data_IF_092375905290
#
_entry.id   IF_092375905290
#
_cell.length_a   1.000
_cell.length_b   1.000
_cell.length_c   1.000
_cell.angle_alpha   90.00
_cell.angle_beta   90.00
_cell.angle_gamma   90.00
#
_symmetry.space_group_name_H-M   'P 1'
#
loop_
_entity.id
_entity.type
_entity.pdbx_description
1 polymer ?
#
# COMPACT_ATOMS: atom_id res chain seq x y z
N UNK A 1 -6.25 -13.58 42.81
CA UNK A 1 -7.09 -13.35 41.53
C UNK A 1 -5.64 -12.22 41.33
N UNK A 2 -4.54 -12.91 39.99
CA UNK A 2 -3.84 -12.22 39.45
C UNK A 2 -4.69 -10.98 38.06
N UNK A 3 -4.00 -10.08 37.85
CA UNK A 3 -4.32 -9.40 37.23
C UNK A 3 -3.72 -9.13 36.08
N UNK A 4 -3.71 -9.73 34.34
CA UNK A 4 -2.45 -10.05 33.76
C UNK A 4 -3.01 -8.78 32.59
N UNK A 5 -2.33 -7.73 32.44
CA UNK A 5 -1.92 -6.98 31.20
C UNK A 5 -1.81 -8.02 29.75
N UNK A 6 -2.38 -7.78 28.46
CA UNK A 6 -1.89 -8.17 27.58
C UNK A 6 -2.08 -7.27 26.32
N UNK A 7 -0.68 -6.86 25.56
CA UNK A 7 -1.19 -5.84 24.66
C UNK A 7 -0.93 -6.26 23.38
N UNK A 8 -1.81 -6.27 22.26
CA UNK A 8 -2.20 -6.79 20.92
C UNK A 8 -0.09 -5.75 20.49
N UNK A 9 0.67 -7.10 19.83
CA UNK A 9 1.55 -6.98 19.12
C UNK A 9 1.35 -6.74 17.68
N UNK A 10 2.13 -7.14 16.99
CA UNK A 10 2.41 -6.89 15.64
C UNK A 10 2.00 -8.11 15.19
N UNK A 11 1.00 -7.77 13.45
CA UNK A 11 1.08 -8.59 12.67
C UNK A 11 2.03 -9.66 12.39
N UNK A 12 2.35 -11.14 13.13
CA UNK A 12 3.18 -11.93 12.48
C UNK A 12 2.51 -12.76 12.09
N UNK A 13 1.96 -13.47 11.00
CA UNK A 13 1.37 -14.94 11.25
C UNK A 13 2.38 -15.80 11.02
N UNK A 14 3.19 -15.65 10.55
CA UNK A 14 4.24 -16.79 10.31
C UNK A 14 4.83 -17.15 11.43
N UNK A 15 5.06 -16.28 12.90
CA UNK A 15 5.55 -17.09 13.79
C UNK A 15 4.76 -18.01 14.81
N UNK A 16 5.40 -18.89 15.25
CA UNK A 16 5.00 -19.55 15.54
C UNK A 16 3.66 -19.53 16.85
N UNK A 17 2.15 -20.22 16.78
CA UNK A 17 0.86 -19.55 17.55
C UNK A 17 1.34 -19.82 19.25
N UNK A 18 2.58 -19.84 19.57
CA UNK A 18 2.73 -20.05 21.22
C UNK A 18 3.84 -19.40 21.43
N UNK A 19 3.83 -19.00 22.67
CA UNK A 19 4.82 -17.67 23.32
C UNK A 19 5.34 -16.43 22.82
N UNK A 20 4.14 -16.32 22.04
CA UNK A 20 4.26 -15.19 21.14
C UNK A 20 2.96 -13.45 21.36
N UNK A 21 3.88 -12.57 21.29
CA UNK A 21 2.95 -11.06 21.33
C UNK A 21 2.81 -10.90 20.39
N UNK A 22 2.68 -11.52 19.43
CA UNK A 22 2.34 -11.18 18.12
C UNK A 22 0.84 -11.43 17.49
N UNK A 23 -0.09 -11.03 16.58
CA UNK A 23 -1.38 -11.12 16.28
C UNK A 23 -1.07 -12.31 15.21
N UNK A 24 -2.09 -12.95 15.26
CA UNK A 24 -2.18 -14.48 14.07
C UNK A 24 -3.13 -13.98 12.94
N UNK A 25 -3.84 -13.05 13.63
CA UNK A 25 -4.90 -12.40 12.22
C UNK A 25 -4.66 -10.95 12.74
N UNK A 26 -5.07 -10.33 11.70
CA UNK A 26 -5.48 -8.53 11.91
C UNK A 26 -6.18 -8.45 10.58
N UNK A 27 -7.82 -7.67 10.55
CA UNK A 27 -7.88 -7.59 9.17
C UNK A 27 -8.45 -5.84 9.74
N UNK A 28 -8.42 -5.06 8.79
CA UNK A 28 -9.31 -3.85 8.66
C UNK A 28 -8.75 -2.71 9.75
N UNK A 29 -7.37 -2.93 9.93
CA UNK A 29 -7.08 -1.59 11.12
C UNK A 29 -5.53 -1.32 10.75
N UNK A 30 -5.33 0.06 10.92
CA UNK A 30 -3.89 0.67 10.32
C UNK A 30 -3.27 0.17 12.21
N UNK A 31 -1.72 -0.18 11.82
CA UNK A 31 -1.15 -0.22 13.38
C UNK A 31 -0.56 1.10 13.78
N UNK A 32 -0.39 1.22 15.30
CA UNK A 32 0.06 2.49 15.79
C UNK A 32 1.27 1.91 17.10
N UNK A 33 2.22 2.49 17.66
CA UNK A 33 3.01 2.26 18.79
C UNK A 33 2.16 1.79 19.53
N UNK A 34 1.37 1.65 19.77
CA UNK A 34 0.67 1.01 20.97
C UNK A 34 -0.60 0.84 20.98
N UNK A 35 -0.76 -0.63 19.67
CA UNK A 35 -1.99 -1.10 19.37
C UNK A 35 -2.50 -1.06 18.02
N UNK A 36 -3.74 -0.53 18.12
CA UNK A 36 -4.48 -0.10 16.33
C UNK A 36 -5.24 0.71 16.28
N UNK A 37 -5.77 0.94 14.77
CA UNK A 37 -6.52 2.40 14.64
C UNK A 37 -7.66 1.81 13.52
N UNK A 38 -8.51 2.21 13.86
CA UNK A 38 -9.65 2.03 12.57
C UNK A 38 -9.33 2.37 11.22
N UNK A 39 -10.01 1.68 10.42
CA UNK A 39 -10.06 1.87 9.13
C UNK A 39 -11.63 2.21 8.52
N UNK A 40 -11.79 3.79 7.90
CA UNK A 40 -12.88 3.71 7.51
C UNK A 40 -13.12 3.11 6.11
N UNK A 41 -14.53 2.86 5.62
CA UNK A 41 -14.59 2.24 4.35
C UNK A 41 -14.22 3.33 3.48
N UNK A 42 -14.47 1.63 2.42
CA UNK A 42 -14.34 2.75 0.63
C UNK A 42 -15.74 3.94 0.74
N UNK A 43 -15.21 5.33 -0.10
CA UNK A 43 -16.01 6.26 -0.58
C UNK A 43 -15.45 6.64 -1.57
N UNK A 44 -16.24 6.65 -2.52
CA UNK A 44 -15.98 6.92 -3.95
C UNK A 44 -16.28 8.45 -3.90
N UNK A 45 -15.22 9.09 -4.55
CA UNK A 45 -14.88 10.50 -5.10
C UNK A 45 -15.31 10.87 -6.59
N UNK A 46 -15.05 9.57 -6.94
CA UNK A 46 -14.81 10.01 -8.74
C UNK A 46 -15.11 9.10 -9.16
N UNK A 47 -16.07 8.74 -10.42
CA UNK A 47 -16.85 7.71 -10.88
C UNK A 47 -16.37 7.09 -11.40
N UNK A 48 -17.05 5.92 -12.06
CA UNK A 48 -16.24 4.53 -13.28
C UNK A 48 -15.46 5.35 -13.61
N UNK A 49 -14.30 4.31 -14.32
CA UNK A 49 -14.03 4.56 -15.99
C UNK A 49 -14.72 3.84 -16.45
N UNK A 50 -14.66 4.36 -17.83
CA UNK A 50 -15.22 3.61 -19.07
C UNK A 50 -14.86 2.54 -19.16
N UNK A 51 -13.33 2.04 -19.17
CA UNK A 51 -12.81 0.93 -20.10
C UNK A 51 -12.06 0.71 -18.34
N UNK A 52 -11.25 -0.64 -18.50
CA UNK A 52 -10.65 -1.12 -17.58
C UNK A 52 -9.43 -0.73 -17.18
N UNK A 53 -9.45 -0.22 -15.53
CA UNK A 53 -8.24 0.31 -15.22
C UNK A 53 -6.60 -0.51 -15.41
N UNK A 54 -5.79 0.73 -15.72
CA UNK A 54 -4.67 -0.20 -16.04
C UNK A 54 -3.09 0.97 -15.75
N UNK A 55 -3.99 1.64 -14.74
CA UNK A 55 -2.98 2.69 -13.69
C UNK A 55 -3.22 4.15 -13.69
N UNK A 56 -2.85 4.83 -13.00
CA UNK A 56 -2.93 6.08 -12.57
C UNK A 56 -1.99 6.59 -11.45
N UNK A 57 -2.14 8.05 -11.48
CA UNK A 57 -1.36 8.92 -10.51
C UNK A 57 -1.78 9.89 -10.11
N UNK A 58 -1.67 10.75 -9.31
CA UNK A 58 -2.08 12.51 -9.19
C UNK A 58 -0.39 12.95 -9.24
N UNK A 59 -0.53 14.35 -9.29
CA UNK A 59 0.55 15.11 -9.79
C UNK A 59 0.40 16.65 -9.40
N UNK A 60 0.94 17.43 -9.05
CA UNK A 60 0.78 18.91 -8.74
C UNK A 60 2.05 20.01 -9.46
N UNK A 61 1.13 20.91 -10.14
CA UNK A 61 2.16 21.73 -10.64
C UNK A 61 2.69 22.70 -9.63
N UNK A 62 3.67 23.87 -11.07
CA UNK A 62 4.07 24.55 -9.96
C UNK A 62 3.44 26.28 -9.56
N UNK A 63 2.40 25.71 -9.85
CA UNK A 63 1.44 26.90 -9.74
C UNK A 63 0.52 26.25 -8.26
N UNK A 64 0.24 25.14 -7.82
CA UNK A 64 -0.62 24.30 -6.93
C UNK A 64 -1.91 23.43 -7.86
N UNK A 65 -2.07 23.57 -8.91
CA UNK A 65 -2.53 22.96 -10.02
C UNK A 65 -2.51 21.64 -9.66
N UNK A 66 -3.68 20.63 -9.36
CA UNK A 66 -3.44 18.91 -9.23
C UNK A 66 -3.55 18.45 -10.39
N UNK A 67 -3.26 17.39 -10.97
CA UNK A 67 -3.79 16.24 -11.90
C UNK A 67 -3.85 14.93 -11.55
N UNK A 68 -4.85 14.75 -11.89
CA UNK A 68 -5.20 13.19 -12.04
C UNK A 68 -5.50 12.41 -13.12
N UNK A 69 -4.48 11.68 -13.14
CA UNK A 69 -4.58 10.70 -14.60
C UNK A 69 -4.96 9.64 -14.30
N UNK A 70 -5.74 8.96 -15.15
CA UNK A 70 -5.51 7.42 -15.50
C UNK A 70 -5.46 6.94 -16.99
N UNK A 71 -5.40 5.75 -16.71
CA UNK A 71 -4.98 4.93 -17.86
C UNK A 71 -5.56 4.28 -17.98
N UNK A 72 -6.14 3.62 -19.22
CA UNK A 72 -6.95 2.48 -19.65
C UNK A 72 -6.24 1.52 -20.43
N UNK A 73 -7.29 0.28 -21.04
CA UNK A 73 -6.49 -0.60 -22.14
C UNK A 73 -6.30 0.28 -23.73
N UNK A 74 -6.85 1.60 -23.80
CA UNK A 74 -6.75 2.03 -25.17
C UNK A 74 -6.74 3.87 -25.19
N UNK A 75 -6.92 4.03 -23.92
CA UNK A 75 -6.78 5.87 -23.96
C UNK A 75 -6.60 6.38 -22.76
N UNK A 76 -5.98 7.76 -22.72
CA UNK A 76 -5.91 8.28 -20.81
C UNK A 76 -6.68 9.36 -21.07
N UNK A 77 -6.71 9.44 -19.48
CA UNK A 77 -8.02 10.08 -18.93
C UNK A 77 -7.28 11.02 -18.40
N UNK A 78 -7.94 12.00 -18.02
CA UNK A 78 -7.79 13.30 -16.74
C UNK A 78 -9.15 13.66 -16.00
N UNK A 79 -8.63 13.89 -14.60
CA UNK A 79 -10.05 13.87 -14.11
C UNK A 79 -10.49 15.38 -13.87
N UNK A 80 -11.50 15.81 -14.28
CA UNK A 80 -11.83 17.35 -13.99
C UNK A 80 -13.44 17.77 -13.77
N UNK A 81 -13.34 18.57 -13.23
CA UNK A 81 -14.94 18.98 -12.61
C UNK A 81 -16.03 17.40 -12.43
N UNK A 82 -15.53 16.96 -11.79
CA UNK A 82 -15.99 15.42 -11.14
C UNK A 82 -16.32 14.63 -12.01
N UNK A 83 -15.80 14.37 -13.64
CA UNK A 83 -15.70 13.54 -14.57
C UNK A 83 -14.52 13.02 -15.41
N UNK A 84 -14.62 12.03 -15.98
CA UNK A 84 -13.24 11.12 -16.64
C UNK A 84 -13.59 12.21 -18.13
N UNK A 85 -12.54 13.05 -18.69
CA UNK A 85 -12.16 13.55 -19.85
C UNK A 85 -10.84 12.66 -20.68
N UNK A 86 -11.42 12.01 -21.30
CA UNK A 86 -10.32 11.53 -22.29
C UNK A 86 -9.25 12.49 -23.01
N UNK A 87 -8.26 12.57 -22.99
CA UNK A 87 -7.15 13.53 -23.63
C UNK A 87 -6.64 12.62 -24.52
N UNK A 88 -6.15 11.42 -24.42
CA UNK A 88 -5.69 10.58 -25.81
C UNK A 88 -6.77 9.52 -25.68
N UNK A 89 -6.56 9.42 -26.99
CA UNK A 89 -7.52 7.66 -27.67
C UNK A 89 -6.33 7.07 -28.52
N UNK A 90 -6.70 5.54 -28.54
CA UNK A 90 -5.95 4.76 -29.79
C UNK A 90 -4.55 4.67 -29.08
N UNK A 91 -4.63 4.31 -27.75
CA UNK A 91 -2.96 4.21 -27.31
C UNK A 91 -3.15 2.61 -26.70
N UNK A 92 -2.90 1.47 -27.43
CA UNK A 92 -3.67 0.16 -26.80
C UNK A 92 -1.84 0.09 -25.74
N UNK A 93 -2.43 -0.19 -24.86
CA UNK A 93 -1.61 -0.84 -23.35
C UNK A 93 -1.45 -2.10 -23.48
N UNK A 94 0.23 -2.34 -23.46
CA UNK A 94 1.17 -3.33 -23.63
C UNK A 94 1.10 -4.04 -21.90
N UNK A 95 1.50 -2.77 -21.11
CA UNK A 95 1.70 -3.26 -20.08
C UNK A 95 1.01 -2.02 -18.79
N UNK A 96 1.21 -2.18 -17.85
CA UNK A 96 0.54 -0.93 -16.62
C UNK A 96 1.01 0.54 -17.35
N UNK A 97 0.04 1.48 -16.98
CA UNK A 97 0.19 2.89 -17.05
C UNK A 97 1.38 2.83 -15.72
N UNK A 98 2.74 3.47 -16.38
CA UNK A 98 3.38 4.17 -15.57
C UNK A 98 3.67 5.75 -15.79
N UNK A 99 3.62 6.34 -14.87
CA UNK A 99 4.09 7.78 -15.04
C UNK A 99 5.24 8.20 -13.99
N UNK A 100 5.81 9.63 -14.71
CA UNK A 100 6.42 10.31 -13.97
C UNK A 100 6.32 12.03 -14.03
N UNK A 101 6.62 13.02 -13.12
CA UNK A 101 6.68 13.92 -13.06
C UNK A 101 8.27 14.56 -13.19
N UNK A 102 7.94 15.70 -14.60
CA UNK A 102 9.13 16.13 -14.93
C UNK A 102 8.60 17.88 -15.21
N UNK A 103 9.29 18.31 -14.02
CA UNK A 103 8.66 19.84 -13.82
C UNK A 103 7.44 19.75 -13.96
N UNK A 104 6.91 20.76 -14.75
CA UNK A 104 5.43 20.43 -14.75
C UNK A 104 4.35 19.75 -15.89
N UNK A 105 5.62 18.93 -16.33
CA UNK A 105 5.38 17.76 -17.32
C UNK A 105 5.07 16.45 -16.34
N UNK A 106 4.34 15.80 -17.24
CA UNK A 106 4.28 14.17 -16.97
C UNK A 106 4.76 13.19 -17.66
N UNK A 107 5.51 12.49 -17.74
CA UNK A 107 6.17 11.45 -19.14
C UNK A 107 4.79 10.13 -18.48
N UNK A 108 4.09 10.02 -19.37
CA UNK A 108 3.46 8.75 -19.55
C UNK A 108 3.83 7.74 -20.67
N UNK A 109 3.96 6.22 -19.75
CA UNK A 109 4.67 5.04 -20.53
C UNK A 109 3.14 3.96 -20.47
N UNK A 110 3.42 3.41 -21.77
CA UNK A 110 2.23 2.37 -21.43
C UNK A 110 2.41 0.88 -21.93
N UNK A 111 4.31 0.64 -22.71
CA UNK A 111 4.58 -0.09 -23.66
C UNK A 111 4.62 0.31 -25.21
N UNK A 112 3.28 0.86 -25.34
CA UNK A 112 3.25 0.93 -26.83
C UNK A 112 3.58 2.55 -27.43
N UNK A 113 3.13 3.69 -26.28
CA UNK A 113 3.94 5.20 -26.57
C UNK A 113 4.38 5.64 -25.73
N UNK A 114 4.88 6.40 -25.82
CA UNK A 114 5.42 7.62 -24.80
C UNK A 114 4.87 8.75 -25.21
N UNK A 115 4.18 9.44 -24.17
CA UNK A 115 3.55 10.60 -24.36
C UNK A 115 3.65 11.72 -22.73
N UNK A 116 3.89 12.63 -22.90
CA UNK A 116 3.69 13.76 -22.27
C UNK A 116 2.60 14.82 -22.49
N UNK A 117 2.26 15.16 -20.79
CA UNK A 117 1.03 15.37 -20.43
C UNK A 117 1.44 17.01 -19.86
N UNK A 118 1.03 17.83 -20.07
CA UNK A 118 1.28 19.27 -18.99
C UNK A 118 0.02 19.28 -17.95
N UNK A 119 0.97 19.57 -16.69
CA UNK A 119 -0.01 19.52 -15.41
C UNK A 119 -0.88 20.72 -15.30
N UNK A 120 -0.54 21.82 -16.05
CA UNK A 120 -0.89 23.44 -16.13
C UNK A 120 -2.46 22.94 -16.92
N UNK A 121 -2.01 22.94 -18.12
CA UNK A 121 -3.13 23.02 -19.34
C UNK A 121 -4.24 21.41 -19.07
N UNK A 122 -3.95 20.56 -18.88
CA UNK A 122 -3.72 19.09 -18.22
C UNK A 122 -4.13 18.57 -20.30
N UNK A 123 -3.50 19.13 -20.91
CA UNK A 123 -3.33 18.66 -22.49
C UNK A 123 -1.97 17.78 -22.68
N UNK A 124 -2.14 16.73 -23.35
CA UNK A 124 -1.05 15.64 -24.00
C UNK A 124 -0.47 16.39 -25.01
N UNK A 125 1.05 15.79 -25.41
CA UNK A 125 1.89 15.79 -26.58
C UNK A 125 2.15 14.73 -26.79
N UNK A 126 2.75 14.63 -28.11
CA UNK A 126 3.69 13.50 -28.39
C UNK A 126 5.55 14.12 -28.03
N UNK A 127 5.95 13.39 -27.81
CA UNK A 127 7.42 13.46 -27.52
C UNK A 127 8.32 13.26 -28.62
N UNK A 128 9.23 13.99 -28.65
CA UNK A 128 10.13 13.65 -30.37
C UNK A 128 10.77 12.49 -29.81
N UNK A 129 11.26 11.73 -30.98
CA UNK A 129 11.76 10.30 -31.21
C UNK A 129 12.19 9.58 -29.29
N UNK A 130 11.00 9.76 -28.96
CA UNK A 130 11.15 9.09 -27.29
C UNK A 130 11.22 7.85 -27.42
N UNK A 131 11.70 6.22 -26.91
CA UNK A 131 11.48 5.25 -27.09
C UNK A 131 10.37 4.52 -26.44
N UNK A 132 9.51 3.52 -27.19
CA UNK A 132 8.46 3.20 -26.47
C UNK A 132 9.24 2.37 -25.18
N UNK A 133 8.34 2.55 -24.00
CA UNK A 133 8.87 2.22 -22.57
C UNK A 133 7.66 1.56 -22.08
N UNK A 134 7.62 0.51 -20.91
CA UNK A 134 7.11 0.28 -20.21
C UNK A 134 6.89 0.90 -18.40
N UNK A 135 8.39 1.15 -17.93
CA UNK A 135 8.69 2.14 -17.13
C UNK A 135 8.89 2.85 -17.63
N UNK A 136 8.89 4.20 -16.30
CA UNK A 136 9.71 5.61 -16.23
C UNK A 136 9.58 5.93 -14.98
N UNK A 137 10.62 6.55 -15.34
CA UNK A 137 11.19 7.37 -13.64
C UNK A 137 12.30 8.67 -14.28
N UNK A 138 11.56 10.04 -13.05
CA UNK A 138 12.91 10.88 -13.39
C UNK A 138 13.85 10.45 -12.38
N UNK A 139 14.88 11.29 -13.07
CA UNK A 139 16.39 10.86 -12.01
C UNK A 139 17.14 12.12 -12.15
N UNK A 140 17.30 12.69 -11.21
CA UNK A 140 17.72 14.40 -11.69
C UNK A 140 16.91 14.83 -12.08
N UNK A 141 17.55 15.76 -13.52
CA UNK A 141 17.20 16.31 -14.35
C UNK A 141 17.17 15.29 -15.88
N UNK A 142 16.71 14.16 -16.01
CA UNK A 142 16.63 13.71 -16.63
C UNK A 142 15.56 12.46 -16.58
N UNK A 143 15.03 12.06 -17.94
CA UNK A 143 13.59 11.12 -17.69
C UNK A 143 14.24 9.84 -18.14
N UNK A 144 14.20 8.81 -17.41
CA UNK A 144 14.97 7.48 -17.57
C UNK A 144 13.61 6.50 -17.61
N UNK A 145 13.71 5.98 -18.89
CA UNK A 145 13.18 4.63 -19.54
C UNK A 145 13.60 3.29 -19.03
N UNK A 146 12.44 2.16 -18.61
CA UNK A 146 13.07 1.37 -18.82
C UNK A 146 11.94 -0.07 -19.90
N UNK A 147 12.42 -0.98 -19.86
CA UNK A 147 12.34 -1.73 -21.12
C UNK A 147 12.16 -1.10 -22.47
N UNK A 148 13.04 -0.42 -22.66
CA UNK A 148 12.89 0.92 -23.41
C UNK A 148 13.12 0.44 -25.00
N UNK A 149 12.13 0.52 -26.70
CA UNK A 149 12.04 0.32 -27.64
C UNK A 149 11.90 -1.71 -27.43
N UNK A 150 10.87 -1.90 -26.68
CA UNK A 150 10.74 -3.26 -26.65
C UNK A 150 11.81 -4.49 -25.96
N UNK A 151 12.38 -3.84 -25.64
CA UNK A 151 13.79 -4.80 -25.04
C UNK A 151 13.75 -4.34 -23.24
N UNK A 152 13.60 -5.68 -23.10
CA UNK A 152 12.98 -5.74 -21.36
C UNK A 152 14.66 -5.33 -20.01
N UNK A 153 15.64 -5.20 -20.98
CA UNK A 153 16.29 -5.39 -20.34
C UNK A 153 17.81 -4.15 -20.64
N UNK A 154 16.55 -3.16 -21.59
CA UNK A 154 17.09 -1.66 -21.90
C UNK A 154 17.01 -0.93 -20.59
N UNK A 155 17.40 -0.11 -20.59
CA UNK A 155 17.52 1.38 -20.24
C UNK A 155 18.03 2.62 -21.28
N UNK A 156 16.93 3.49 -21.17
CA UNK A 156 16.83 4.24 -22.36
C UNK A 156 16.89 6.19 -21.20
N UNK A 157 17.38 6.67 -21.65
CA UNK A 157 17.26 8.36 -21.08
C UNK A 157 17.36 9.49 -22.12
N UNK A 158 16.84 10.65 -21.80
CA UNK A 158 16.26 11.85 -22.52
C UNK A 158 17.86 12.25 -22.29
N UNK A 159 18.00 13.70 -22.92
CA UNK A 159 18.87 14.58 -22.65
C UNK A 159 18.89 15.54 -21.31
N UNK A 160 19.67 16.11 -20.89
CA UNK A 160 20.19 16.78 -19.80
C UNK A 160 18.83 17.92 -19.95
N UNK A 161 18.60 17.67 -18.49
CA UNK A 161 17.26 18.59 -18.62
C UNK A 161 16.15 19.43 -19.80
N UNK A 162 16.24 18.02 -20.13
CA UNK A 162 14.94 18.70 -21.68
C UNK A 162 14.48 17.03 -21.69
N UNK A 163 13.01 16.76 -21.72
CA UNK A 163 12.77 15.67 -22.14
C UNK A 163 12.12 14.90 -23.61
N UNK A 164 12.27 16.24 -24.57
CA UNK A 164 11.95 16.61 -25.76
C UNK A 164 13.23 15.69 -26.34
N UNK A 165 14.54 15.71 -25.90
CA UNK A 165 15.85 15.29 -26.20
C UNK A 165 16.39 13.61 -26.07
N UNK A 166 15.58 12.94 -27.15
CA UNK A 166 15.75 11.75 -26.66
C UNK A 166 16.83 11.04 -27.89
N UNK A 167 17.23 11.57 -28.49
CA UNK A 167 18.07 11.18 -29.98
C UNK A 167 19.48 10.87 -29.12
N UNK A 168 19.73 9.68 -29.16
CA UNK A 168 21.09 9.18 -28.79
C UNK A 168 22.20 9.57 -29.24
N UNK A 169 23.35 10.47 -28.28
CA UNK A 169 24.10 10.65 -28.67
C UNK A 169 24.20 12.76 -28.73
N UNK A 170 22.68 12.75 -28.38
CA UNK A 170 22.70 14.40 -28.20
C UNK A 170 22.26 15.05 -26.99
N UNK A 171 22.93 15.78 -26.57
CA UNK A 171 22.51 16.54 -25.48
C UNK A 171 22.84 15.68 -23.74
N UNK A 172 23.76 14.84 -24.17
CA UNK A 172 23.64 13.54 -23.06
C UNK A 172 22.58 12.60 -23.11
N UNK A 173 21.83 12.52 -24.23
CA UNK A 173 21.35 10.97 -23.94
C UNK A 173 21.61 10.26 -24.25
N UNK A 174 21.22 8.89 -23.94
CA UNK A 174 22.25 7.92 -24.27
C UNK A 174 20.98 6.39 -23.90
N UNK A 175 21.53 5.50 -24.00
CA UNK A 175 21.64 4.07 -23.51
C UNK A 175 22.25 2.98 -22.73
N UNK A 176 21.60 2.23 -21.70
CA UNK A 176 22.65 1.30 -21.61
C UNK A 176 21.35 -0.63 -21.55
N UNK A 177 22.23 -1.25 -21.97
CA UNK A 177 21.74 -2.45 -21.82
C UNK A 177 22.19 -3.46 -20.54
N UNK A 178 21.24 -3.67 -20.07
CA UNK A 178 21.56 -4.74 -18.72
C UNK A 178 22.08 -6.06 -18.98
N UNK A 179 23.18 -6.33 -19.09
CA UNK A 179 23.37 -8.18 -19.60
C UNK A 179 23.37 -8.84 -18.73
N UNK A 180 23.41 -8.37 -17.30
CA UNK A 180 22.61 -9.24 -16.35
C UNK A 180 21.61 -9.10 -15.21
N UNK A 181 20.98 -9.44 -14.60
CA UNK A 181 20.14 -9.45 -13.43
C UNK A 181 18.47 -9.83 -14.11
N UNK A 182 18.34 -9.78 -15.65
CA UNK A 182 17.11 -10.11 -16.23
C UNK A 182 16.54 -9.15 -16.54
N UNK A 183 15.10 -9.11 -16.73
CA UNK A 183 13.98 -8.05 -16.66
C UNK A 183 14.52 -7.22 -16.01
N UNK A 184 14.17 -5.80 -16.27
CA UNK A 184 14.00 -4.44 -15.75
C UNK A 184 12.63 -4.45 -14.91
N UNK A 185 12.53 -4.67 -13.41
CA UNK A 185 10.92 -4.81 -13.07
C UNK A 185 10.44 -3.23 -12.32
N UNK A 186 10.98 -2.48 -11.89
CA UNK A 186 10.90 -0.87 -11.67
C UNK A 186 12.17 -0.24 -11.54
N UNK A 187 12.13 1.50 -12.17
CA UNK A 187 13.15 2.20 -11.49
C UNK A 187 12.67 3.21 -10.50
N UNK A 188 13.64 3.89 -9.61
CA UNK A 188 13.17 4.31 -8.48
C UNK A 188 14.32 5.81 -8.90
N UNK A 189 13.10 7.10 -8.67
CA UNK A 189 13.99 8.09 -9.15
C UNK A 189 14.60 8.57 -7.97
N UNK A 190 15.24 9.97 -8.31
CA UNK A 190 15.36 10.78 -6.90
C UNK A 190 17.15 11.38 -7.30
N UNK A 191 17.22 11.21 -6.45
CA UNK A 191 19.56 12.32 -6.96
C UNK A 191 20.20 11.10 -7.48
N UNK A 192 20.01 9.36 -7.00
CA UNK A 192 20.17 8.49 -8.03
C UNK A 192 19.08 7.54 -8.55
N UNK A 193 19.17 7.00 -9.34
CA UNK A 193 18.62 5.91 -9.72
C UNK A 193 18.77 4.63 -8.92
N UNK A 194 17.70 4.24 -8.73
CA UNK A 194 18.04 2.29 -8.45
C UNK A 194 17.09 1.80 -9.45
N UNK A 195 17.56 0.90 -10.22
CA UNK A 195 17.07 0.03 -10.94
C UNK A 195 16.96 -1.29 -10.26
N UNK A 196 16.03 -2.02 -10.43
CA UNK A 196 15.48 -3.34 -9.49
C UNK A 196 15.57 -3.93 -10.69
N UNK A 197 15.80 -4.90 -11.18
CA UNK A 197 15.79 -6.21 -11.81
C UNK A 197 14.93 -7.17 -11.52
N UNK A 198 14.97 -8.20 -12.14
CA UNK A 198 14.36 -9.89 -11.79
C UNK A 198 15.26 -10.18 -10.37
N UNK A 199 16.52 -10.56 -10.83
CA UNK A 199 17.76 -10.73 -9.90
C UNK A 199 18.80 -9.97 -8.84
N UNK A 200 18.83 -8.80 -9.59
CA UNK A 200 19.77 -8.14 -9.33
C UNK A 200 19.38 -6.18 -8.73
N UNK A 201 19.95 -5.65 -8.62
CA UNK A 201 19.48 -4.38 -8.26
C UNK A 201 20.65 -3.53 -8.35
N UNK A 202 20.70 -2.73 -9.04
CA UNK A 202 21.90 -1.63 -9.63
C UNK A 202 21.52 0.02 -9.42
N UNK A 203 22.59 0.51 -8.98
CA UNK A 203 22.80 2.19 -8.48
C UNK A 203 22.85 3.31 -9.91
N UNK A 204 22.43 3.59 -10.51
CA UNK A 204 22.27 4.49 -11.11
C UNK A 204 23.02 6.20 -10.74
N UNK A 205 24.29 6.29 -11.07
CA UNK A 205 24.95 7.52 -10.77
C UNK A 205 25.43 8.64 -11.63
N UNK A 206 25.00 9.87 -11.62
CA UNK A 206 25.20 10.97 -12.46
C UNK A 206 26.75 10.81 -12.59
N UNK A 207 27.58 11.05 -13.23
CA UNK A 207 28.87 11.36 -13.29
C UNK A 207 29.48 12.72 -14.05
N UNK A 208 28.91 12.69 -15.32
CA UNK A 208 29.03 14.37 -15.97
C UNK A 208 30.27 14.17 -17.41
N UNK A 209 30.87 13.39 -16.59
CA UNK A 209 32.02 12.91 -17.88
C UNK A 209 31.31 11.75 -19.04
N UNK A 210 32.72 11.70 -19.50
CA UNK A 210 32.26 10.20 -20.99
C UNK A 210 31.47 9.94 -20.84
N UNK A 211 31.38 9.21 -19.74
CA UNK A 211 30.53 8.63 -19.20
C UNK A 211 29.63 8.62 -18.42
N UNK A 212 28.07 9.40 -18.94
CA UNK A 212 27.17 10.26 -18.35
C UNK A 212 26.59 9.58 -17.00
N UNK A 213 26.58 8.27 -16.93
CA UNK A 213 26.05 7.13 -15.60
C UNK A 213 26.90 6.32 -15.35
N UNK A 214 27.48 6.04 -13.74
CA UNK A 214 27.97 5.22 -13.64
C UNK A 214 26.83 4.06 -12.63
N UNK A 215 27.18 2.77 -13.48
CA UNK A 215 26.34 1.84 -12.67
C UNK A 215 27.17 0.61 -11.59
N UNK A 216 26.68 0.92 -10.62
CA UNK A 216 27.19 0.12 -9.21
C UNK A 216 26.34 -0.75 -8.90
N UNK A 217 26.62 -2.03 -8.58
CA UNK A 217 25.97 -3.38 -7.84
C UNK A 217 25.52 -3.11 -6.45
N UNK A 218 24.46 -2.88 -5.92
CA UNK A 218 23.72 -2.59 -4.92
C UNK A 218 23.59 -4.43 -4.14
N UNK A 219 23.18 -5.16 -4.75
CA UNK A 219 23.14 -6.64 -5.06
C UNK A 219 22.83 -7.58 -5.82
N UNK A 220 23.59 -8.70 -5.97
CA UNK A 220 23.65 -9.67 -6.90
C UNK A 220 23.13 -10.54 -7.72
N UNK A 221 21.82 -10.78 -6.16
CA UNK A 221 20.87 -12.10 -6.36
C UNK A 221 19.50 -11.76 -5.56
N UNK A 222 19.31 -10.40 -5.20
CA UNK A 222 18.28 -9.88 -4.59
C UNK A 222 17.68 -8.99 -5.69
N UNK A 223 16.60 -9.30 -6.30
CA UNK A 223 15.36 -8.28 -7.20
C UNK A 223 14.21 -8.34 -6.86
N UNK A 224 13.10 -8.21 -8.18
CA UNK A 224 11.68 -8.16 -7.65
C UNK A 224 11.17 -9.23 -8.28
N UNK A 225 10.40 -10.00 -7.63
CA UNK A 225 9.68 -10.71 -8.83
C UNK A 225 8.19 -9.98 -9.21
N UNK A 226 7.68 -8.85 -8.98
CA UNK A 226 6.22 -8.09 -9.48
C UNK A 226 6.71 -6.90 -9.25
N UNK A 227 7.06 -6.38 -10.48
CA UNK A 227 6.96 -4.52 -11.07
C UNK A 227 6.11 -3.84 -9.95
N UNK A 228 4.86 -4.34 -10.18
CA UNK A 228 3.71 -3.29 -9.49
C UNK A 228 3.74 -3.12 -7.82
N UNK A 229 5.01 -4.25 -7.51
CA UNK A 229 5.14 -4.22 -5.84
C UNK A 229 5.92 -2.91 -5.60
N UNK A 230 6.51 -2.30 -6.35
CA UNK A 230 7.87 -1.80 -6.15
C UNK A 230 7.05 -0.13 -5.58
N UNK A 231 7.46 0.24 -4.39
CA UNK A 231 6.80 1.47 -4.21
C UNK A 231 7.93 2.46 -3.44
N UNK A 232 8.35 3.61 -3.46
CA UNK A 232 9.04 4.38 -3.08
C UNK A 232 8.74 5.72 -2.12
N UNK A 233 9.54 5.90 -1.24
CA UNK A 233 9.34 7.09 -0.04
C UNK A 233 10.75 7.85 0.01
N UNK A 234 11.03 8.94 -0.49
CA UNK A 234 12.15 9.53 -0.21
C UNK A 234 13.26 8.32 -1.09
N UNK A 235 14.60 7.95 0.16
CA UNK A 235 15.35 7.27 -0.70
C UNK A 235 15.28 5.64 -0.33
N UNK A 236 14.20 5.53 0.14
CA UNK A 236 14.08 4.10 -0.07
C UNK A 236 12.76 4.03 -0.40
N UNK A 237 13.46 2.46 -0.77
CA UNK A 237 12.28 1.98 -1.67
C UNK A 237 11.52 0.22 -1.26
N UNK A 238 10.72 0.07 -1.36
CA UNK A 238 10.10 -1.34 -0.61
C UNK A 238 9.67 -2.25 -1.86
N UNK A 239 10.14 -3.31 -2.14
CA UNK A 239 9.28 -4.37 -3.04
C UNK A 239 9.49 -5.55 -2.44
N UNK A 240 8.36 -6.52 -3.26
CA UNK A 240 8.74 -7.76 -3.21
C UNK A 240 9.54 -8.47 -4.19
N UNK A 241 10.51 -9.57 -3.14
CA UNK A 241 11.40 -10.39 -3.96
C UNK A 241 11.00 -11.70 -4.06
N UNK A 242 11.77 -12.87 -4.63
CA UNK A 242 11.85 -14.48 -4.15
C UNK A 242 11.65 -14.94 -3.22
N UNK A 243 12.29 -14.27 -2.23
CA UNK A 243 13.11 -14.11 -0.60
C UNK A 243 11.75 -13.10 0.05
N UNK A 244 11.07 -12.87 -0.46
CA UNK A 244 9.88 -12.45 0.22
C UNK A 244 10.11 -10.62 0.64
N UNK A 245 9.39 -9.96 1.28
CA UNK A 245 9.28 -8.23 1.32
C UNK A 245 10.05 -7.55 1.63
N UNK A 246 10.78 -7.16 0.44
CA UNK A 246 12.32 -6.35 1.09
C UNK A 246 12.38 -4.73 1.22
N UNK A 247 13.22 -4.14 1.49
CA UNK A 247 13.17 -2.49 1.53
C UNK A 247 14.96 -2.15 1.36
N UNK A 248 15.09 -1.35 0.69
CA UNK A 248 16.39 -0.96 0.05
C UNK A 248 16.36 0.24 0.45
N UNK A 249 17.73 1.36 0.81
CA UNK A 249 17.98 2.84 1.01
C UNK A 249 18.62 3.27 -0.17
N UNK A 250 18.75 2.12 -1.23
CA UNK A 250 20.06 2.58 -2.23
C UNK A 250 21.41 2.25 -2.23
N UNK A 251 21.43 1.62 -1.03
CA UNK A 251 23.09 0.94 -0.78
C UNK A 251 23.13 -0.60 0.05
N UNK A 252 21.80 -0.95 0.54
CA UNK A 252 21.99 -2.08 0.98
C UNK A 252 20.21 -2.39 0.94
N UNK A 253 19.84 -3.71 1.07
CA UNK A 253 18.48 -4.19 0.64
C UNK A 253 18.69 -5.16 1.78
N UNK A 254 17.76 -4.97 2.78
CA UNK A 254 16.85 -4.99 4.37
C UNK A 254 15.77 -5.81 3.96
N UNK A 255 15.58 -7.12 4.35
CA UNK A 255 13.89 -7.82 4.55
C UNK A 255 13.30 -7.21 5.87
N UNK A 256 12.07 -7.68 5.16
CA UNK A 256 11.10 -6.66 5.71
C UNK A 256 9.74 -7.68 6.60
N UNK A 257 10.12 -8.53 5.61
CA UNK A 257 8.80 -9.51 5.62
C UNK A 257 8.88 -11.03 6.89
N UNK A 258 10.54 -11.23 6.54
CA UNK A 258 11.10 -12.53 7.03
C UNK A 258 10.46 -13.09 8.63
N UNK A 259 10.10 -14.12 8.55
CA UNK A 259 9.74 -14.92 9.97
C UNK A 259 8.78 -13.76 10.50
N UNK A 260 7.89 -13.10 9.65
CA UNK A 260 6.45 -12.36 10.15
C UNK A 260 5.29 -12.71 8.87
N UNK A 261 5.42 -12.55 7.75
CA UNK A 261 4.61 -12.00 6.86
C UNK A 261 5.01 -12.90 5.48
N UNK A 262 6.43 -13.20 5.19
CA UNK A 262 6.13 -13.66 4.23
C UNK A 262 5.73 -15.35 3.39
N UNK A 263 5.85 -15.92 4.48
CA UNK A 263 5.38 -17.29 4.29
C UNK A 263 3.84 -17.28 4.16
N UNK A 264 2.55 -16.93 5.22
CA UNK A 264 1.63 -16.60 5.04
C UNK A 264 1.34 -15.80 3.63
N UNK A 265 1.79 -15.02 3.00
CA UNK A 265 1.95 -14.14 1.83
C UNK A 265 2.06 -15.39 0.76
N UNK A 266 3.04 -15.99 0.41
CA UNK A 266 3.23 -17.05 -0.67
C UNK A 266 2.13 -17.82 -0.46
N UNK A 267 1.96 -18.89 0.74
CA UNK A 267 0.63 -19.77 1.02
C UNK A 267 -0.50 -18.65 0.46
N UNK A 268 -1.09 -17.76 0.32
CA UNK A 268 -2.35 -17.42 0.01
C UNK A 268 -2.26 -17.04 -1.51
N UNK A 269 -1.10 -16.19 -2.09
CA UNK A 269 -1.05 -15.65 -3.15
C UNK A 269 -0.35 -16.32 -4.27
N UNK A 270 -1.00 -16.99 -5.12
CA UNK A 270 -0.53 -17.91 -6.17
C UNK A 270 0.32 -17.00 -7.35
N UNK A 271 1.68 -17.41 -7.78
CA UNK A 271 2.51 -16.91 -8.84
C UNK A 271 1.71 -16.23 -9.94
N UNK A 272 0.77 -16.71 -10.61
CA UNK A 272 -0.05 -16.41 -11.60
C UNK A 272 -0.36 -14.84 -11.30
N UNK A 273 -0.86 -14.74 -9.89
CA UNK A 273 -1.78 -13.53 -9.39
C UNK A 273 -0.48 -11.96 -9.27
N UNK A 274 1.05 -12.31 -9.46
CA UNK A 274 1.86 -11.33 -8.94
C UNK A 274 2.12 -10.66 -9.85
N UNK A 275 1.83 -10.32 -10.89
CA UNK A 275 1.57 -9.90 -11.67
C UNK A 275 0.70 -8.33 -11.93
N UNK A 276 -0.35 -8.87 -10.58
CA UNK A 276 -1.28 -8.01 -10.64
C UNK A 276 -0.91 -7.33 -9.72
N UNK A 277 -0.24 -6.87 -8.69
CA UNK A 277 0.08 -6.46 -7.73
C UNK A 277 0.45 -5.36 -7.70
N UNK A 278 -0.42 -4.23 -6.74
CA UNK A 278 -0.22 -2.92 -6.55
C UNK A 278 0.09 -2.61 -5.57
N UNK A 279 1.23 -1.36 -5.18
CA UNK A 279 2.09 -1.30 -4.45
C UNK A 279 1.81 0.56 -4.35
N UNK A 280 1.17 0.83 -3.23
CA UNK A 280 1.13 2.74 -2.85
C UNK A 280 1.84 3.05 -1.21
N UNK A 281 2.36 3.92 -1.41
CA UNK A 281 3.26 4.93 -0.42
C UNK A 281 2.33 5.86 0.32
N UNK A 282 2.24 5.82 1.95
CA UNK A 282 1.71 7.27 2.34
C UNK A 282 2.39 7.72 3.17
N UNK A 283 3.46 8.82 2.16
CA UNK A 283 4.85 8.76 3.64
C UNK A 283 4.53 10.13 4.48
N UNK A 284 3.30 10.62 4.75
CA UNK A 284 2.97 10.97 5.92
C UNK A 284 2.43 10.25 7.35
N UNK A 285 2.16 8.92 7.06
CA UNK A 285 1.78 8.03 8.14
C UNK A 285 2.66 7.15 8.15
N UNK A 286 3.62 6.94 6.59
CA UNK A 286 5.00 6.38 7.16
C UNK A 286 4.63 4.82 6.85
N UNK A 287 3.86 4.88 5.96
CA UNK A 287 3.11 3.44 5.48
C UNK A 287 2.89 3.23 4.13
N UNK A 288 3.40 1.86 3.93
CA UNK A 288 3.78 1.59 2.57
C UNK A 288 2.26 0.20 2.18
N UNK A 289 1.92 0.30 1.17
CA UNK A 289 0.57 -0.33 1.15
C UNK A 289 0.55 -1.36 0.07
N UNK A 290 0.42 -2.85 -0.22
CA UNK A 290 0.50 -3.86 -1.16
C UNK A 290 -0.58 -4.31 -1.32
N UNK A 291 -1.66 -3.55 -1.89
CA UNK A 291 -2.89 -4.57 -2.63
C UNK A 291 -2.51 -6.09 -3.63
N UNK A 292 -3.17 -7.09 -3.11
CA UNK A 292 -3.08 -8.58 -3.62
C UNK A 292 -4.46 -8.82 -4.00
N UNK A 293 -4.46 -9.03 -5.50
CA UNK A 293 -5.92 -9.09 -5.90
C UNK A 293 -6.17 -10.25 -5.37
N UNK A 294 -7.80 -10.58 -4.70
CA UNK A 294 -8.68 -11.70 -4.20
C UNK A 294 -10.42 -11.41 -4.46
N UNK A 295 -10.79 -12.21 -3.57
CA UNK A 295 -12.42 -12.04 -3.37
C UNK A 295 -12.47 -12.53 -1.63
N UNK A 296 -12.22 -11.39 -0.91
CA UNK A 296 -11.69 -10.04 -1.06
C UNK A 296 -11.04 -9.84 -1.93
N UNK A 297 -10.14 -8.63 -1.81
CA UNK A 297 -8.84 -8.41 -2.26
C UNK A 297 -8.05 -8.37 -0.53
N UNK A 298 -6.64 -8.31 -1.23
CA UNK A 298 -5.82 -8.52 0.44
C UNK A 298 -5.48 -7.52 0.87
N UNK A 299 -4.92 -6.50 1.44
CA UNK A 299 -4.07 -5.60 1.46
C UNK A 299 -2.97 -5.71 2.53
N UNK A 300 -1.72 -5.67 2.32
CA UNK A 300 -1.07 -5.62 3.45
C UNK A 300 -0.29 -4.49 3.58
N UNK A 301 -0.35 -3.97 4.75
CA UNK A 301 0.20 -2.81 5.11
C UNK A 301 1.54 -2.72 6.41
N UNK A 302 2.63 -2.11 6.14
CA UNK A 302 3.73 -1.85 6.47
C UNK A 302 4.04 -0.77 7.21
N UNK A 303 4.09 -0.51 7.98
CA UNK A 303 4.75 0.75 8.76
C UNK A 303 6.00 0.93 9.18
N UNK A 304 6.65 1.25 8.03
CA UNK A 304 8.31 1.81 8.63
C UNK A 304 9.15 2.65 9.63
N UNK A 305 8.27 3.46 9.61
CA UNK A 305 8.75 4.36 11.18
C UNK A 305 8.58 3.36 12.45
N UNK A 306 7.29 2.56 12.73
CA UNK A 306 7.34 1.89 13.70
C UNK A 306 7.74 0.22 13.82
N UNK A 307 8.31 -0.19 12.59
CA UNK A 307 8.02 -1.30 12.21
C UNK A 307 7.38 -2.51 12.73
N UNK A 308 6.22 -2.14 12.54
CA UNK A 308 5.09 -2.88 11.96
C UNK A 308 4.12 -3.07 11.17
N UNK A 309 3.68 -4.46 11.13
CA UNK A 309 2.76 -5.06 9.46
C UNK A 309 1.29 -5.23 10.18
N UNK A 310 0.54 -4.60 9.50
CA UNK A 310 -1.32 -5.14 9.43
C UNK A 310 -1.59 -5.21 8.08
N UNK A 311 -2.86 -5.76 8.89
CA UNK A 311 -3.84 -6.08 7.00
C UNK A 311 -5.01 -5.53 7.18
N UNK A 312 -5.55 -5.35 6.30
CA UNK A 312 -7.03 -5.01 5.96
C UNK A 312 -7.43 -6.02 4.70
N UNK A 313 -8.98 -6.55 4.76
CA UNK A 313 -9.54 -7.14 3.37
C UNK A 313 -10.74 -6.25 2.90
N UNK A 314 -10.47 -5.85 1.75
CA UNK A 314 -10.96 -4.98 1.11
C UNK A 314 -11.73 -5.16 -0.42
N UNK A 315 -12.51 -4.95 -1.01
CA UNK A 315 -12.96 -5.15 -2.46
C UNK A 315 -12.56 -4.02 -3.16
N UNK A 316 -11.06 -4.25 -3.53
CA UNK A 316 -10.34 -3.29 -4.50
C UNK A 316 -9.90 -3.96 -5.84
N UNK A 317 -9.47 -3.49 -6.66
CA UNK A 317 -8.68 -3.62 -8.18
C UNK A 317 -7.50 -3.13 -7.88
N UNK A 318 -6.63 -1.92 -7.19
CA UNK A 318 -6.08 -1.29 -7.67
C UNK A 318 -5.63 -0.40 -6.58
N UNK A 319 -4.46 -0.12 -6.51
CA UNK A 319 -3.62 0.69 -5.39
C UNK A 319 -2.94 1.78 -5.87
N UNK A 320 -2.63 3.57 -5.75
CA UNK A 320 -1.83 4.17 -5.98
C UNK A 320 -1.40 5.15 -4.85
N UNK A 321 -0.48 6.10 -4.80
CA UNK A 321 -0.37 7.14 -4.19
C UNK A 321 -1.28 8.29 -4.83
N UNK A 322 -1.99 8.82 -4.09
CA UNK A 322 -1.97 10.54 -4.18
C UNK A 322 -2.55 11.35 -3.50
N UNK A 323 -2.76 12.81 -3.81
CA UNK A 323 -2.85 14.17 -2.95
C UNK A 323 -4.00 14.07 -2.82
N UNK A 324 -4.72 15.34 -2.00
CA UNK A 324 -5.61 15.65 -2.33
C UNK A 324 -6.27 16.92 -2.97
N UNK A 325 -6.75 16.86 -3.67
CA UNK A 325 -7.23 18.31 -4.61
C UNK A 325 -7.26 19.59 -3.60
N UNK A 326 -6.79 20.27 -4.09
CA UNK A 326 -7.53 21.72 -3.46
C UNK A 326 -8.44 22.12 -4.06
N UNK A 327 -9.73 22.10 -4.05
CA UNK A 327 -10.76 22.36 -4.12
C UNK A 327 -11.11 24.18 -3.84
N UNK A 328 -11.32 24.47 -5.23
CA UNK A 328 -11.27 25.83 -5.11
C UNK A 328 -13.29 26.08 -5.06
N UNK A 329 -13.21 27.74 -3.84
CA UNK A 329 -14.52 27.96 -3.57
C UNK A 329 -15.53 27.71 -4.78
N UNK A 330 -14.93 27.94 -5.59
CA UNK A 330 -15.88 28.22 -7.13
C UNK A 330 -16.06 26.85 -8.08
N UNK A 331 -15.67 25.45 -7.39
CA UNK A 331 -15.34 24.41 -7.77
C UNK A 331 -15.84 23.53 -7.07
N UNK A 332 -15.87 23.83 -5.57
CA UNK A 332 -17.16 23.40 -4.20
C UNK A 332 -18.61 24.05 -5.09
N UNK A 333 -18.68 24.71 -5.38
CA UNK A 333 -20.04 25.31 -5.76
C UNK A 333 -20.88 24.88 -7.15
N UNK A 334 -20.16 24.26 -7.89
CA UNK A 334 -19.87 23.01 -9.58
C UNK A 334 -20.52 21.95 -8.59
N UNK A 335 -19.50 21.63 -7.66
CA UNK A 335 -19.89 20.33 -7.38
C UNK A 335 -20.97 20.21 -6.82
N UNK A 336 -21.67 21.15 -5.59
CA UNK A 336 -22.89 20.97 -4.70
C UNK A 336 -23.28 22.32 -5.05
N UNK A 337 -24.14 22.67 -6.27
CA UNK A 337 -24.58 23.38 -6.94
C UNK A 337 -25.82 24.27 -5.98
N UNK A 338 -26.83 23.21 -4.57
CA UNK A 338 -27.17 23.34 -3.72
C UNK A 338 -27.30 23.94 -2.63
N UNK A 339 -26.00 24.56 -2.81
CA UNK A 339 -25.01 25.46 -1.74
C UNK A 339 -24.22 24.44 -0.59
N UNK A 340 -23.71 25.44 0.20
CA UNK A 340 -22.93 24.54 1.51
C UNK A 340 -23.67 23.42 2.32
N UNK A 341 -25.27 23.97 2.52
CA UNK A 341 -26.11 22.96 3.30
C UNK A 341 -26.11 21.75 3.23
N UNK A 342 -26.11 20.87 1.51
CA UNK A 342 -26.59 19.71 0.85
C UNK A 342 -24.61 19.38 1.26
N UNK A 343 -23.57 19.37 1.33
CA UNK A 343 -22.28 19.14 1.87
C UNK A 343 -22.29 18.15 2.57
N UNK A 344 -22.75 16.92 2.39
CA UNK A 344 -22.34 15.60 3.50
C UNK A 344 -21.15 15.47 4.73
N UNK A 345 -20.19 16.23 3.98
CA UNK A 345 -18.66 16.74 5.01
C UNK A 345 -18.22 18.00 5.55
N UNK A 346 -17.55 17.92 6.40
CA UNK A 346 -17.19 19.03 7.13
C UNK A 346 -16.32 20.07 5.96
N UNK A 347 -16.27 21.29 6.04
CA UNK A 347 -15.35 22.08 5.26
C UNK A 347 -14.21 22.04 5.44
N UNK A 348 -13.79 21.98 6.84
CA UNK A 348 -12.14 21.26 7.61
C UNK A 348 -12.06 20.06 7.19
N UNK A 349 -12.60 19.42 6.34
CA UNK A 349 -12.32 17.71 5.70
C UNK A 349 -10.94 18.09 5.40
N UNK A 350 -9.76 17.01 5.32
CA UNK A 350 -8.64 16.77 5.20
C UNK A 350 -9.28 16.86 3.38
N UNK A 351 -10.26 16.14 2.96
CA UNK A 351 -10.27 15.94 1.23
C UNK A 351 -10.53 17.28 0.84
N UNK A 352 -10.66 18.35 1.23
CA UNK A 352 -10.58 20.19 1.10
C UNK A 352 -9.42 20.56 1.61
N UNK A 353 -9.01 20.39 2.50
CA UNK A 353 -7.31 21.06 2.81
C UNK A 353 -5.97 20.22 1.70
N UNK A 354 -6.39 21.08 0.56
CA UNK A 354 -5.01 20.21 -0.44
C UNK A 354 -3.99 19.91 -0.22
N UNK A 355 -3.14 18.79 -0.78
CA UNK A 355 -1.76 18.57 -1.07
C UNK A 355 -1.57 17.62 -0.17
N UNK A 356 -2.41 16.89 0.93
CA UNK A 356 -1.91 15.82 1.94
C UNK A 356 -2.01 14.60 0.95
N UNK A 357 -1.10 13.78 1.33
CA UNK A 357 -0.61 12.36 0.48
C UNK A 357 -1.58 11.29 1.48
N UNK A 358 -2.20 10.66 0.43
CA UNK A 358 -2.99 9.81 1.01
C UNK A 358 -3.15 8.13 -0.22
N UNK A 359 -3.61 7.20 0.64
CA UNK A 359 -3.82 5.71 -0.71
C UNK A 359 -5.78 6.54 -1.23
N UNK A 360 -4.95 6.24 -2.35
CA UNK A 360 -6.43 6.15 -3.41
C UNK A 360 -6.75 4.83 -3.87
N UNK A 361 -7.69 4.31 -3.35
CA UNK A 361 -8.24 3.17 -3.70
C UNK A 361 -9.17 2.97 -5.57
N UNK A 362 -8.64 1.90 -6.17
CA UNK A 362 -9.83 1.78 -7.26
C UNK A 362 -10.87 0.69 -7.17
N UNK A 363 -12.17 0.96 -6.81
CA UNK A 363 -13.27 -0.02 -6.75
C UNK A 363 -13.43 -0.74 -7.63
N UNK A 364 -14.15 -2.01 -6.90
CA UNK A 364 -14.87 -3.32 -8.12
C UNK A 364 -15.27 -2.43 -9.40
N UNK A 365 -15.79 -1.56 -9.46
CA UNK A 365 -16.73 -0.92 -10.58
C UNK A 365 -15.86 -0.38 -11.39
N UNK A 366 -13.98 -0.01 -11.45
CA UNK A 366 -13.48 0.94 -11.75
C UNK A 366 -13.72 2.75 -10.94
N UNK A 367 -14.37 2.73 -9.51
CA UNK A 367 -14.49 3.81 -9.76
C UNK A 367 -13.19 4.36 -8.66
N UNK A 368 -12.96 5.69 -8.11
CA UNK A 368 -11.89 5.73 -7.41
C UNK A 368 -12.68 6.56 -6.05
N UNK A 369 -11.84 6.01 -4.76
CA UNK A 369 -11.96 6.50 -3.76
C UNK A 369 -11.44 6.48 -2.73
N UNK A 370 -11.61 6.94 -1.54
CA UNK A 370 -10.56 6.84 -0.03
C UNK A 370 -11.07 6.19 1.35
N UNK A 371 -10.75 5.51 1.86
CA UNK A 371 -11.28 5.04 2.91
C UNK A 371 -10.95 5.94 4.32
N UNK A 372 -12.69 6.87 4.20
CA UNK A 372 -12.86 8.05 4.63
C UNK A 372 -14.42 7.54 5.30
N UNK A 373 -15.04 6.25 5.15
CA UNK A 373 -16.10 6.04 5.17
C UNK A 373 -16.57 5.71 6.83
N UNK A 374 -17.51 5.24 6.99
CA UNK A 374 -18.27 4.74 8.37
C UNK A 374 -16.77 3.40 8.63
N UNK A 375 -16.73 3.14 10.01
CA UNK A 375 -15.57 2.09 10.48
C UNK A 375 -15.51 0.53 9.91
N UNK A 376 -14.82 -0.06 9.30
CA UNK A 376 -14.84 -1.25 8.83
C UNK A 376 -14.68 -2.17 9.60
N UNK A 377 -15.35 -3.38 9.49
CA UNK A 377 -15.73 -3.97 11.09
C UNK A 377 -13.78 -4.80 10.95
N UNK A 378 -13.72 -4.72 12.47
CA UNK A 378 -12.02 -4.99 12.94
C UNK A 378 -11.90 -6.48 13.02
N UNK A 379 -11.15 -7.16 12.91
CA UNK A 379 -10.68 -8.32 13.79
C UNK A 379 -9.45 -8.38 14.77
N UNK A 380 -9.21 -8.89 15.48
CA UNK A 380 -7.81 -9.34 15.97
C UNK A 380 -7.70 -10.39 16.75
N UNK A 381 -6.51 -11.43 16.27
CA UNK A 381 -6.31 -13.02 16.77
C UNK A 381 -5.10 -13.15 17.23
N UNK A 382 -4.92 -13.20 18.45
CA UNK A 382 -3.96 -13.05 19.04
C UNK A 382 -3.31 -14.89 19.00
N UNK A 383 -2.01 -14.96 19.30
CA UNK A 383 -1.49 -15.84 19.23
C UNK A 383 -2.09 -17.53 20.62
N UNK A 384 -1.93 -18.51 20.90
CA UNK A 384 -2.04 -18.79 22.01
C UNK A 384 -1.22 -18.43 23.24
N UNK A 385 -1.73 -18.33 24.15
CA UNK A 385 -0.92 -17.72 25.33
C UNK A 385 -1.78 -18.91 26.65
N UNK A 386 -1.17 -19.00 27.54
CA UNK A 386 -1.29 -20.16 28.64
C UNK A 386 -0.76 -18.72 29.56
N UNK A 387 -2.36 -18.47 30.58
CA UNK A 387 -2.03 -18.14 31.66
C UNK A 387 -1.13 -18.25 32.61
N UNK A 388 -1.17 -19.56 32.80
CA UNK A 388 0.00 -20.15 33.88
C UNK A 388 0.68 -21.44 33.56
N UNK A 389 1.67 -21.04 33.05
CA UNK A 389 2.72 -22.72 32.72
C UNK A 389 2.29 -23.90 33.38
N UNK A 390 2.03 -24.38 32.27
CA UNK A 390 1.96 -26.01 32.11
C UNK A 390 0.53 -26.52 33.06
N UNK A 391 -0.24 -25.01 33.27
CA UNK A 391 -1.97 -25.64 34.26
C UNK A 391 -2.68 -25.37 33.45
N UNK A 392 -3.82 -26.18 33.56
CA UNK A 392 -5.14 -25.07 33.27
C UNK A 392 -5.22 -24.38 34.20
N UNK A 393 -6.12 -22.96 33.24
CA UNK A 393 -6.26 -21.58 33.78
C UNK A 393 -7.49 -21.09 33.34
N UNK A 394 -8.36 -21.00 34.59
CA UNK A 394 -9.28 -20.37 34.55
C UNK A 394 -10.13 -18.92 34.36
N UNK A 395 -10.26 -18.53 32.92
CA UNK A 395 -10.56 -16.86 33.08
C UNK A 395 -11.93 -16.34 33.45
N UNK A 396 -11.94 -15.53 34.06
CA UNK A 396 -13.31 -14.80 35.00
C UNK A 396 -13.82 -14.16 34.20
N UNK A 397 -12.90 -13.08 33.83
CA UNK A 397 -13.36 -11.73 32.92
C UNK A 397 -12.35 -11.44 32.02
N UNK A 398 -12.41 -10.77 31.68
CA UNK A 398 -11.59 -9.48 30.32
C UNK A 398 -11.90 -8.37 30.58
N UNK A 399 -11.10 -7.05 30.47
CA UNK A 399 -12.00 -5.70 30.44
C UNK A 399 -10.76 -5.10 29.37
N UNK A 400 -11.47 -4.57 28.27
CA UNK A 400 -10.86 -4.05 27.07
C UNK A 400 -10.23 -2.60 26.79
N UNK A 401 -9.21 -2.61 26.77
CA UNK A 401 -8.60 -1.26 26.74
C UNK A 401 -8.33 -0.82 25.40
N UNK A 402 -9.77 -0.17 24.97
CA UNK A 402 -9.95 0.47 23.93
C UNK A 402 -10.83 1.91 24.58
N UNK A 403 -11.67 2.84 23.80
CA UNK A 403 -12.50 3.69 23.64
C UNK A 403 -13.73 3.24 22.99
N UNK A 404 -13.62 1.75 22.67
CA UNK A 404 -15.21 1.65 22.28
C UNK A 404 -16.42 1.61 22.86
N UNK A 405 -17.00 2.16 22.76
CA UNK A 405 -18.18 2.27 23.50
C UNK A 405 -19.70 1.34 22.78
N UNK A 406 -19.36 1.06 21.65
CA UNK A 406 -20.42 -0.04 20.67
C UNK A 406 -20.17 -1.34 21.26
N UNK A 407 -20.98 -2.21 20.15
CA UNK A 407 -20.48 -3.44 20.56
C UNK A 407 -19.68 -4.21 19.46
N UNK A 408 -18.88 -4.68 20.95
CA UNK A 408 -17.68 -4.73 20.50
C UNK A 408 -17.93 -6.77 20.90
N UNK A 409 -17.09 -7.71 20.19
CA UNK A 409 -17.40 -9.35 20.89
C UNK A 409 -15.96 -9.65 20.95
N UNK A 410 -15.82 -10.46 21.97
CA UNK A 410 -14.64 -11.06 22.11
C UNK A 410 -15.30 -12.50 22.07
N UNK A 411 -14.25 -13.14 21.24
CA UNK A 411 -14.15 -14.80 21.39
C UNK A 411 -12.78 -15.37 21.92
N UNK A 412 -12.77 -16.04 22.69
CA UNK A 412 -12.01 -17.07 22.99
C UNK A 412 -11.83 -18.49 23.07
N UNK A 413 -10.97 -18.95 22.19
CA UNK A 413 -10.70 -20.02 21.50
C UNK A 413 -9.97 -20.76 22.49
N UNK A 414 -10.24 -22.27 22.46
CA UNK A 414 -9.44 -23.43 23.75
C UNK A 414 -8.93 -24.60 23.05
N UNK A 415 -7.95 -24.46 23.27
CA UNK A 415 -6.94 -26.01 22.95
C UNK A 415 -6.70 -27.11 24.12
N UNK A 416 -6.28 -28.15 24.52
CA UNK A 416 -6.02 -29.43 25.32
C UNK A 416 -4.44 -28.80 25.13
N UNK A 417 -4.03 -29.72 23.71
CA UNK A 417 -3.08 -29.42 23.01
C UNK A 417 -2.71 -28.40 21.91
N UNK A 418 -1.63 -27.81 21.78
CA UNK A 418 -1.51 -26.81 20.76
C UNK A 418 -1.57 -27.57 19.39
N UNK A 419 -1.47 -28.68 18.96
CA UNK A 419 -2.44 -29.37 17.28
C UNK A 419 -3.13 -30.03 17.59
N UNK A 420 -3.94 -29.96 18.32
CA UNK A 420 -5.66 -30.39 18.64
C UNK A 420 -5.96 -28.97 18.10
N UNK A 421 -7.37 -29.98 17.20
CA UNK A 421 -8.63 -28.57 16.68
C UNK A 421 -9.21 -28.21 18.29
N UNK A 422 -9.33 -26.59 17.74
CA UNK A 422 -10.32 -26.38 18.97
C UNK A 422 -11.25 -26.65 19.66
N UNK A 423 -11.10 -27.44 20.78
CA UNK A 423 -12.37 -28.11 21.83
C UNK A 423 -13.37 -27.11 21.50
N UNK A 424 -13.35 -25.88 22.16
CA UNK A 424 -14.30 -24.96 22.13
C UNK A 424 -14.51 -23.42 22.03
N UNK A 425 -15.14 -22.51 22.30
CA UNK A 425 -15.28 -21.42 22.25
C UNK A 425 -16.58 -20.83 22.98
N UNK A 426 -16.25 -19.40 23.82
CA UNK A 426 -16.73 -19.14 24.65
C UNK A 426 -16.63 -17.33 23.54
N UNK A 427 -17.98 -17.05 23.65
CA UNK A 427 -18.25 -15.65 22.80
C UNK A 427 -19.19 -14.88 23.29
N UNK A 428 -18.97 -13.93 23.72
CA UNK A 428 -18.95 -12.53 24.59
C UNK A 428 -19.30 -11.10 24.41
N UNK A 429 -20.13 -10.46 24.29
CA UNK A 429 -20.10 -9.10 23.95
C UNK A 429 -19.91 -8.33 25.27
N UNK A 430 -18.54 -7.05 24.86
CA UNK A 430 -18.37 -5.91 25.60
C UNK A 430 -19.81 -5.41 26.68
N UNK A 431 -19.70 -5.56 28.00
CA UNK A 431 -20.74 -5.20 28.87
C UNK A 431 -20.93 -3.55 28.74
N UNK A 432 -21.73 -2.49 28.66
CA UNK A 432 -21.33 -1.27 29.23
C UNK A 432 -20.49 -1.14 29.82
N UNK A 433 -20.35 -1.78 31.21
CA UNK A 433 -19.29 -1.15 32.31
C UNK A 433 -17.55 -1.83 31.79
N UNK A 434 -17.32 -1.91 30.45
CA UNK A 434 -16.26 -1.65 29.91
C UNK A 434 -15.71 -3.57 30.46
N UNK A 435 -16.57 -4.76 31.36
CA UNK A 435 -16.00 -5.63 32.06
C UNK A 435 -16.77 -6.51 30.74
N UNK A 436 -15.83 -8.08 30.16
CA UNK A 436 -16.41 -9.03 29.73
C UNK A 436 -16.59 -10.39 30.36
N UNK A 437 -17.37 -10.69 30.90
CA UNK A 437 -17.69 -12.02 31.70
C UNK A 437 -17.50 -13.16 31.12
N UNK A 438 -16.02 -13.82 31.60
CA UNK A 438 -16.03 -15.28 30.65
C UNK A 438 -16.26 -15.88 31.62
N UNK A 439 -16.46 -17.39 31.23
CA UNK A 439 -15.89 -18.59 31.81
C UNK A 439 -15.33 -19.23 31.31
N UNK A 440 -14.12 -19.80 30.61
CA UNK A 440 -13.17 -20.40 30.12
C UNK A 440 -12.43 -21.34 31.44
N UNK A 441 -12.15 -22.31 30.96
CA UNK A 441 -11.41 -23.34 31.56
C UNK A 441 -10.41 -23.99 30.54
N UNK A 442 -9.27 -23.46 30.61
CA UNK A 442 -8.37 -24.44 29.06
C UNK A 442 -6.77 -24.14 29.87
N UNK A 443 -6.12 -25.07 29.17
CA UNK A 443 -4.45 -24.79 29.17
C UNK A 443 -4.04 -23.61 28.18
N UNK A 444 -4.68 -23.64 26.74
CA UNK A 444 -4.41 -22.78 25.62
C UNK A 444 -5.31 -22.30 25.70
N UNK A 445 -5.14 -20.77 25.63
CA UNK A 445 -6.28 -19.42 25.04
C UNK A 445 -5.85 -19.09 23.83
N UNK A 446 -6.54 -18.64 22.95
CA UNK A 446 -6.77 -17.58 22.24
C UNK A 446 -7.50 -16.45 21.83
N UNK A 447 -7.43 -15.62 21.77
CA UNK A 447 -8.13 -14.39 21.81
C UNK A 447 -8.91 -13.81 20.41
N UNK A 448 -9.81 -13.76 20.20
CA UNK A 448 -10.64 -13.34 19.04
C UNK A 448 -11.17 -11.86 19.36
N UNK A 449 -10.77 -10.18 18.50
CA UNK A 449 -12.09 -9.56 19.22
C UNK A 449 -12.49 -9.15 18.00
N UNK A 450 -13.74 -8.73 17.75
CA UNK A 450 -14.17 -8.53 16.34
C UNK A 450 -14.87 -6.90 16.73
N UNK A 451 -14.89 -5.81 16.18
CA UNK A 451 -15.94 -5.24 16.70
C UNK A 451 -16.85 -4.91 15.00
N UNK A 452 -18.06 -4.44 15.42
CA UNK A 452 -18.86 -4.21 14.93
C UNK A 452 -19.54 -3.27 13.34
N UNK A 453 -19.31 -3.37 11.80
CA UNK A 453 -19.10 -2.33 11.18
C UNK A 453 -19.93 -1.06 11.50
N UNK A 454 -19.23 -0.10 11.31
CA UNK A 454 -19.79 1.47 11.63
C UNK A 454 -19.66 1.58 13.61
N UNK A 455 -18.80 0.62 13.97
CA UNK A 455 -18.53 1.36 15.46
C UNK A 455 -17.81 2.45 15.24
N UNK A 456 -17.58 3.14 16.20
CA UNK A 456 -16.89 4.04 16.68
C UNK A 456 -15.76 4.30 18.14
N UNK A 457 -14.87 4.14 17.16
CA UNK A 457 -13.59 3.75 18.48
C UNK A 457 -12.70 4.23 17.85
N UNK A 458 -11.13 5.07 18.37
CA UNK A 458 -10.16 5.71 17.88
C UNK A 458 -8.82 4.78 18.33
N UNK A 459 -8.70 4.08 19.07
CA UNK A 459 -7.76 3.17 19.47
C UNK A 459 -8.04 1.97 20.02
N UNK A 460 -7.43 0.75 19.71
CA UNK A 460 -7.62 -0.67 20.57
C UNK A 460 -6.32 -0.92 20.87
N UNK A 461 -6.43 -1.21 22.13
CA UNK A 461 -3.99 -1.18 22.90
C UNK A 461 -4.40 -2.82 23.22
N UNK A 462 -5.03 -3.46 23.73
CA UNK A 462 -5.44 -4.85 24.26
C UNK A 462 -6.44 -5.36 25.26
N UNK A 463 -5.70 -6.27 25.92
CA UNK A 463 -7.03 -6.64 27.35
C UNK A 463 -6.14 -6.67 29.01
N UNK A 464 -6.85 -6.20 29.31
CA UNK A 464 -6.69 -6.39 31.03
C UNK A 464 -7.20 -8.18 31.61
N UNK A 465 -6.52 -8.86 32.04
CA UNK A 465 -7.67 -10.05 32.55
C UNK A 465 -7.38 -10.52 33.56
N UNK A 466 -8.62 -11.01 34.30
CA UNK A 466 -8.75 -11.53 35.49
C UNK A 466 -8.76 -12.85 35.66
N UNK A 467 -7.80 -13.84 36.13
CA UNK A 467 -7.03 -15.31 36.19
C UNK A 467 -7.06 -15.83 37.45
N UNK A 468 -7.57 -16.96 37.43
CA UNK A 468 -7.38 -17.45 38.68
C UNK A 468 -6.91 -19.12 38.36
N UNK A 469 -5.67 -19.51 38.76
CA UNK A 469 -4.75 -20.39 39.15
C UNK A 469 -5.74 -21.90 39.12
N UNK A 470 -5.86 -22.78 37.83
CA UNK A 470 -7.06 -23.97 38.39
C UNK A 470 -5.86 -24.95 38.89
N UNK A 471 -6.60 -25.76 39.39
CA UNK A 471 -6.06 -26.87 40.58
C UNK A 471 -5.89 -28.12 39.17
N UNK A 472 -4.76 -28.92 39.42
CA UNK A 472 -4.10 -29.57 38.26
C UNK A 472 -4.82 -30.61 38.61
N UNK A 473 -5.88 -31.44 37.71
CA UNK A 473 -6.03 -32.86 37.22
C UNK A 473 -5.50 -33.21 36.26
#
# INVERSE_FOLDING_TARGET
MVSQRFILGAYEPDQPPHLTDCLINVSNAYPSANGYRPVGSFCSFAPALPTAFMGASAFLGSDGSTLLLAGTKDSLYRYVSGNWQAILTGLPAYGLWHFTQFGDFVIAVNGSATRKVNILTGEASAISDAPTAEIVATIRDFVVYGRASAQKNLLQWSGFNNEDSNVIGDDQAGYQPMLTGGDIMGIIGGEYGVIIQRSRIVRMTYTGDAYIWQFDEISANVGAIAAGSIAQAGRQAFFLSDRGFMMTDGVSVTPIGNERVDRSFFESCPRNNLSEITAAIDPRRHMVAWLIPGHPSMVLIYNWAIDRWSRLDLAAISLFSGFTANTTLEDLNKLYPHGLDTIPYSLDDPRFSGGDPLFIFVGPQNDFGVLTGCNLPACFETGFFSAEEGYHSRIRSARLLSDITEEATLTIKMRARLGDPTTGQVKTIVMPSGRIPLRVNSRYCAAVLETKKGANWSFIQGFDWEIIAGEGR
#
